data_IF_791371401472
#
_entry.id   IF_791371401472
#
_cell.length_a   1.000
_cell.length_b   1.000
_cell.length_c   1.000
_cell.angle_alpha   90.00
_cell.angle_beta   90.00
_cell.angle_gamma   90.00
#
_symmetry.space_group_name_H-M   'P 1'
#
loop_
_entity.id
_entity.type
_entity.pdbx_description
1 polymer ?
#
# COMPACT_ATOMS: atom_id res chain seq x y z
N UNK A 1 20.86 -8.44 25.04
CA UNK A 1 22.52 -8.67 24.13
C UNK A 1 22.22 -7.42 23.09
N UNK A 2 23.63 -6.81 22.73
CA UNK A 2 23.27 -5.46 22.22
C UNK A 2 23.28 -5.88 20.91
N UNK A 3 24.10 -6.89 19.32
CA UNK A 3 23.58 -7.76 18.99
C UNK A 3 21.97 -7.85 19.06
N UNK A 4 21.53 -8.11 19.59
CA UNK A 4 20.07 -8.54 19.47
C UNK A 4 18.94 -7.25 19.12
N UNK A 5 19.40 -6.14 19.91
CA UNK A 5 18.54 -4.51 19.62
C UNK A 5 18.90 -4.51 17.93
N UNK A 6 20.26 -4.56 17.76
CA UNK A 6 20.64 -4.26 16.57
C UNK A 6 20.06 -5.01 15.12
N UNK A 7 19.74 -6.15 15.36
CA UNK A 7 19.29 -7.11 14.52
C UNK A 7 17.42 -6.57 14.46
N UNK A 8 17.27 -6.43 15.67
CA UNK A 8 16.05 -5.56 15.73
C UNK A 8 15.43 -3.94 15.15
N UNK A 9 17.12 -3.86 14.84
CA UNK A 9 16.45 -2.07 14.42
C UNK A 9 16.84 -2.00 12.60
N UNK A 10 17.04 -3.19 12.17
CA UNK A 10 17.15 -3.48 10.98
C UNK A 10 18.14 -2.20 10.32
N UNK A 11 19.58 -2.02 10.99
CA UNK A 11 20.31 -0.96 10.93
C UNK A 11 21.06 -1.52 9.54
N UNK A 12 20.82 -2.40 8.65
CA UNK A 12 21.32 -2.83 7.55
C UNK A 12 21.30 -1.32 6.77
N UNK A 13 22.37 -0.91 6.14
CA UNK A 13 22.77 -0.09 4.98
C UNK A 13 22.93 -0.77 3.81
N UNK A 14 22.36 -0.09 2.55
CA UNK A 14 22.59 -0.62 1.52
C UNK A 14 22.57 0.08 0.30
N UNK A 15 23.18 0.19 -1.00
CA UNK A 15 22.84 0.94 -2.00
C UNK A 15 21.52 0.95 -2.34
N UNK A 16 21.20 2.64 -2.57
CA UNK A 16 20.08 2.94 -3.54
C UNK A 16 20.52 4.08 -4.25
N UNK A 17 19.66 3.39 -5.61
CA UNK A 17 19.83 4.92 -6.67
C UNK A 17 21.16 5.88 -6.94
N UNK A 18 22.53 4.79 -6.26
CA UNK A 18 23.33 6.45 -6.88
C UNK A 18 23.90 6.99 -5.81
N UNK A 19 22.84 6.95 -4.35
CA UNK A 19 23.18 7.87 -3.42
C UNK A 19 23.81 7.16 -2.33
N UNK A 20 24.94 6.30 -2.67
CA UNK A 20 25.26 5.41 -1.62
C UNK A 20 24.93 4.52 -0.91
N UNK A 21 25.01 4.36 0.71
CA UNK A 21 24.15 3.63 1.39
C UNK A 21 23.29 4.17 1.80
N UNK A 22 22.11 3.49 2.25
CA UNK A 22 20.68 4.32 2.95
C UNK A 22 20.24 3.24 3.93
N UNK A 23 19.61 3.76 4.53
CA UNK A 23 18.90 2.94 5.52
C UNK A 23 17.94 2.02 5.07
N UNK A 24 18.33 0.25 4.95
CA UNK A 24 17.15 -0.40 4.39
C UNK A 24 16.04 -0.42 4.71
N UNK A 25 15.36 -0.43 5.74
CA UNK A 25 13.54 0.08 6.10
C UNK A 25 13.61 1.04 5.21
N UNK A 26 13.82 2.01 5.14
CA UNK A 26 13.44 2.96 4.48
C UNK A 26 13.70 2.96 2.90
N UNK A 27 14.59 2.36 2.67
CA UNK A 27 14.38 1.77 1.09
C UNK A 27 13.87 0.71 0.44
N UNK A 28 13.39 -0.36 1.70
CA UNK A 28 12.30 -1.13 1.57
C UNK A 28 10.89 -0.60 1.68
N UNK A 29 10.80 0.50 2.09
CA UNK A 29 9.65 1.55 1.92
C UNK A 29 9.22 2.21 1.23
N UNK A 30 10.55 3.02 0.47
CA UNK A 30 10.00 3.17 -0.87
C UNK A 30 9.45 1.98 -1.69
N UNK A 31 10.87 1.32 -2.23
CA UNK A 31 10.83 0.31 -3.11
C UNK A 31 9.19 -0.37 -3.16
N UNK A 32 8.38 -0.70 -1.80
CA UNK A 32 7.33 -1.20 -1.74
C UNK A 32 6.33 -0.15 -2.14
N UNK A 33 6.09 0.91 -1.88
CA UNK A 33 5.34 1.97 -2.11
C UNK A 33 5.21 2.13 -3.87
N UNK A 34 6.34 2.28 -4.39
CA UNK A 34 6.84 2.19 -6.43
C UNK A 34 5.68 1.04 -6.93
N UNK A 35 6.60 -0.21 -6.06
CA UNK A 35 6.20 -1.37 -6.65
C UNK A 35 4.18 -1.66 -6.22
N UNK A 36 3.86 -0.87 -5.76
CA UNK A 36 2.49 -0.73 -5.49
C UNK A 36 1.65 -1.16 -6.70
N UNK A 37 0.31 -1.27 -6.68
CA UNK A 37 -0.46 -0.96 -7.57
C UNK A 37 -1.18 0.93 -7.94
N UNK A 38 -1.43 1.21 -6.62
CA UNK A 38 -1.92 2.42 -7.03
C UNK A 38 -0.67 3.53 -7.15
N UNK A 39 0.93 3.08 -7.18
CA UNK A 39 1.61 4.02 -7.39
C UNK A 39 1.89 3.65 -9.44
N UNK A 40 2.36 2.36 -9.08
CA UNK A 40 1.73 2.12 -10.74
C UNK A 40 1.00 2.19 -11.87
N UNK A 41 -0.41 2.33 -11.52
CA UNK A 41 -2.05 2.44 -12.53
C UNK A 41 -2.11 4.26 -11.94
N UNK A 42 -2.13 4.93 -10.65
CA UNK A 42 -2.48 6.15 -10.80
C UNK A 42 -1.49 7.57 -10.38
N UNK A 43 -0.13 6.99 -9.76
CA UNK A 43 0.68 8.00 -9.70
C UNK A 43 1.61 7.95 -10.59
N UNK A 44 2.47 7.09 -11.30
CA UNK A 44 3.15 6.78 -12.14
C UNK A 44 2.73 7.49 -13.38
N UNK A 45 1.67 7.22 -13.92
CA UNK A 45 1.17 7.52 -15.37
C UNK A 45 1.28 9.20 -15.27
N UNK A 46 0.68 9.83 -14.18
CA UNK A 46 0.89 11.08 -14.23
C UNK A 46 2.15 12.17 -13.73
N UNK A 47 3.01 11.34 -12.87
CA UNK A 47 4.15 12.49 -12.73
C UNK A 47 5.18 12.11 -13.60
N UNK A 48 5.22 10.92 -14.58
CA UNK A 48 5.68 11.15 -16.15
C UNK A 48 5.58 12.43 -16.67
N UNK A 49 4.61 13.30 -16.73
CA UNK A 49 4.47 14.29 -17.08
C UNK A 49 4.91 15.52 -16.44
N UNK A 50 5.57 15.58 -15.26
CA UNK A 50 6.33 16.38 -14.24
C UNK A 50 7.71 16.83 -14.86
N UNK A 51 7.83 18.17 -15.15
CA UNK A 51 9.07 18.83 -15.41
C UNK A 51 10.25 18.34 -14.48
N UNK A 52 10.02 18.47 -13.19
CA UNK A 52 11.13 17.67 -12.30
C UNK A 52 9.65 17.17 -10.81
N UNK A 53 9.86 16.36 -9.97
CA UNK A 53 8.95 15.42 -9.11
C UNK A 53 9.77 16.24 -7.62
N UNK A 54 8.91 16.81 -6.62
CA UNK A 54 9.25 17.35 -5.46
C UNK A 54 8.52 16.44 -4.58
N UNK A 55 8.70 15.45 -3.42
CA UNK A 55 7.75 14.90 -2.36
C UNK A 55 8.32 15.25 -1.05
N UNK A 56 7.58 16.16 -0.22
CA UNK A 56 7.45 16.13 1.00
C UNK A 56 6.82 15.34 2.35
N UNK A 57 7.69 15.34 3.23
CA UNK A 57 6.37 14.15 4.52
C UNK A 57 7.45 14.69 5.35
N UNK A 58 6.97 14.24 6.76
CA UNK A 58 7.23 14.46 7.65
C UNK A 58 8.00 13.40 8.65
N UNK A 59 9.38 13.25 9.67
CA UNK A 59 9.65 12.18 10.06
C UNK A 59 10.06 11.17 9.25
N UNK A 60 9.75 9.75 9.45
CA UNK A 60 9.90 8.66 8.75
C UNK A 60 9.48 8.68 7.19
N UNK A 61 8.37 9.58 7.11
CA UNK A 61 7.58 9.80 6.02
C UNK A 61 8.85 11.31 5.48
N UNK A 62 9.28 11.85 6.00
CA UNK A 62 10.21 12.67 5.19
C UNK A 62 11.27 12.21 4.87
N UNK A 63 12.43 11.00 5.56
CA UNK A 63 13.24 9.94 4.68
C UNK A 63 12.56 9.79 3.63
N UNK A 64 11.55 9.00 3.64
CA UNK A 64 10.70 8.23 2.10
C UNK A 64 11.12 9.28 1.00
N UNK A 65 10.68 10.47 1.34
CA UNK A 65 9.90 11.45 0.28
C UNK A 65 11.59 12.06 -0.20
N UNK A 66 12.35 11.82 0.77
CA UNK A 66 13.68 12.66 -0.13
C UNK A 66 14.33 11.31 -0.72
N UNK A 67 14.22 10.48 -0.11
CA UNK A 67 14.77 9.35 -0.91
C UNK A 67 14.35 9.26 -2.38
N UNK A 68 12.95 8.86 -2.42
CA UNK A 68 11.80 9.02 -3.43
C UNK A 68 12.15 10.17 -4.59
N UNK A 69 12.51 11.26 -3.92
CA UNK A 69 12.48 12.71 -4.85
C UNK A 69 13.86 12.49 -5.00
N UNK A 70 15.26 12.20 -4.39
CA UNK A 70 16.59 12.28 -4.84
C UNK A 70 16.09 11.48 -6.37
N UNK A 71 15.71 9.62 -5.76
CA UNK A 71 15.75 8.75 -7.05
C UNK A 71 15.06 9.11 -8.39
N UNK A 72 13.99 9.65 -8.07
CA UNK A 72 12.98 9.78 -9.35
C UNK A 72 13.79 11.24 -10.19
N UNK A 73 14.75 11.79 -9.42
CA UNK A 73 14.97 12.75 -10.72
C UNK A 73 16.25 12.33 -11.36
N UNK A 74 16.92 11.13 -10.67
CA UNK A 74 18.39 11.10 -11.57
C UNK A 74 18.17 10.16 -13.03
N UNK A 75 19.64 10.32 -13.67
CA UNK A 75 19.82 9.60 -14.44
C UNK A 75 20.61 8.65 -14.53
N UNK A 76 20.47 7.44 -14.16
CA UNK A 76 21.65 6.32 -14.10
C UNK A 76 21.72 4.92 -15.42
N UNK A 77 22.76 5.10 -15.04
CA UNK A 77 23.20 3.71 -16.43
C UNK A 77 23.64 2.42 -15.73
N UNK A 78 23.26 1.08 -16.74
CA UNK A 78 22.88 0.12 -16.32
C UNK A 78 24.27 -0.96 -15.22
N UNK A 79 25.50 -0.19 -15.06
CA UNK A 79 26.27 -0.78 -14.63
C UNK A 79 26.76 0.16 -13.28
N UNK A 80 25.78 1.63 -13.26
CA UNK A 80 25.86 2.09 -11.86
C UNK A 80 25.37 1.34 -10.33
N UNK A 81 26.11 1.71 -9.37
CA UNK A 81 25.47 1.02 -8.24
C UNK A 81 24.21 1.66 -8.16
N UNK A 82 23.68 0.76 -7.59
CA UNK A 82 21.63 0.57 -7.02
C UNK A 82 21.05 1.27 -8.07
N UNK A 83 21.54 0.79 -10.10
CA UNK A 83 20.50 1.04 -10.88
C UNK A 83 19.23 0.09 -11.02
N UNK A 84 19.23 -0.94 -10.14
CA UNK A 84 18.08 -1.97 -10.01
C UNK A 84 16.95 -0.82 -9.05
N UNK A 85 17.38 0.02 -8.33
CA UNK A 85 16.31 0.38 -7.35
C UNK A 85 16.04 1.70 -8.38
N UNK A 86 17.31 2.06 -8.67
CA UNK A 86 16.53 3.56 -9.82
C UNK A 86 15.80 3.05 -10.91
N UNK A 87 15.60 2.03 -11.17
CA UNK A 87 15.04 1.35 -12.47
C UNK A 87 13.28 1.20 -12.13
N UNK A 88 13.33 0.72 -10.61
CA UNK A 88 12.19 0.73 -9.72
C UNK A 88 11.44 1.83 -9.67
N UNK A 89 12.07 3.37 -9.27
CA UNK A 89 11.62 4.07 -9.40
C UNK A 89 11.38 5.51 -10.08
N UNK A 90 11.98 5.71 -11.20
CA UNK A 90 12.28 6.53 -12.32
C UNK A 90 11.08 5.75 -13.33
N UNK A 91 11.20 7.07 -14.24
CA UNK A 91 9.92 6.97 -15.16
C UNK A 91 10.73 7.52 -16.85
N UNK A 92 10.10 7.06 -17.90
CA UNK A 92 10.26 7.79 -19.06
C UNK A 92 9.99 9.38 -18.75
N UNK A 93 10.21 10.22 -19.30
CA UNK A 93 9.57 11.33 -19.32
C UNK A 93 8.68 11.49 -20.28
N UNK A 94 7.59 11.94 -20.23
CA UNK A 94 6.54 12.25 -21.43
C UNK A 94 6.39 14.06 -21.26
N UNK A 95 5.61 14.16 -22.37
CA UNK A 95 5.07 15.83 -22.54
C UNK A 95 4.96 16.53 -21.60
N UNK A 96 5.49 17.85 -20.95
CA UNK A 96 4.71 18.29 -19.82
C UNK A 96 3.52 18.61 -20.21
N UNK A 97 2.83 18.47 -18.31
CA UNK A 97 1.52 18.91 -18.49
C UNK A 97 1.18 19.55 -17.13
N UNK A 98 0.03 20.26 -17.31
CA UNK A 98 -0.18 20.51 -15.60
C UNK A 98 -0.98 19.28 -14.95
N UNK A 99 -0.78 19.10 -14.00
CA UNK A 99 -1.70 18.23 -13.37
C UNK A 99 -2.76 18.61 -12.48
N UNK A 100 -3.87 18.18 -12.05
CA UNK A 100 -4.33 18.08 -11.65
C UNK A 100 -4.04 18.53 -10.45
N UNK A 101 -4.82 19.35 -9.40
CA UNK A 101 -4.12 19.51 -7.67
C UNK A 101 -5.43 18.11 -7.40
N UNK A 102 -5.02 17.32 -6.53
CA UNK A 102 -5.29 16.09 -6.02
C UNK A 102 -5.65 16.04 -4.27
N UNK A 103 -6.56 16.12 -3.70
CA UNK A 103 -6.74 16.00 -2.12
C UNK A 103 -7.25 14.83 -1.83
N UNK A 104 -6.70 14.28 -0.81
CA UNK A 104 -6.61 12.74 -0.38
C UNK A 104 -8.24 12.61 0.71
N UNK A 105 -9.10 13.57 0.55
CA UNK A 105 -10.42 14.07 1.54
C UNK A 105 -11.66 12.99 0.95
N UNK A 106 -11.52 12.22 -0.37
CA UNK A 106 -12.93 11.77 -0.56
C UNK A 106 -13.01 10.61 -0.56
N UNK A 107 -12.58 9.23 0.51
CA UNK A 107 -13.57 8.16 0.74
C UNK A 107 -14.91 8.26 1.37
N UNK A 108 -15.72 7.29 0.71
CA UNK A 108 -17.04 6.72 1.57
C UNK A 108 -16.41 4.95 1.96
N UNK A 109 -16.45 4.68 2.99
CA UNK A 109 -16.15 3.75 3.58
C UNK A 109 -15.51 3.33 5.08
N UNK A 110 -15.24 2.34 5.76
CA UNK A 110 -14.26 2.48 6.85
C UNK A 110 -13.20 1.45 6.28
N UNK A 111 -12.20 1.91 6.71
CA UNK A 111 -10.85 0.83 7.23
C UNK A 111 -10.64 0.02 8.60
N UNK A 112 -10.67 -1.36 8.58
CA UNK A 112 -10.17 -2.02 9.76
C UNK A 112 -8.77 -2.36 10.02
N UNK A 113 -8.10 -1.52 10.61
CA UNK A 113 -7.07 -1.63 11.07
C UNK A 113 -6.77 -2.41 12.35
N UNK A 114 -5.88 -3.08 12.02
CA UNK A 114 -4.99 -3.87 12.79
C UNK A 114 -4.52 -2.74 14.37
N UNK A 115 -4.69 -2.43 15.04
CA UNK A 115 -4.05 -1.40 16.25
C UNK A 115 -2.47 -2.28 16.42
N UNK A 116 -2.15 -3.45 16.31
CA UNK A 116 -0.60 -3.59 16.61
C UNK A 116 0.29 -3.49 15.33
N UNK A 117 -0.27 -3.96 14.39
CA UNK A 117 0.90 -3.37 13.14
C UNK A 117 0.39 -2.72 12.08
N UNK A 118 -0.30 -1.75 12.34
CA UNK A 118 -0.94 -0.75 11.63
C UNK A 118 -2.02 -0.79 10.07
N UNK A 119 -1.89 -2.33 9.94
CA UNK A 119 -2.14 -2.94 8.58
C UNK A 119 -3.99 -2.74 8.76
N UNK A 120 -3.75 -2.37 7.79
CA UNK A 120 -5.86 -2.69 6.97
C UNK A 120 -5.98 -3.92 6.36
N UNK A 121 -7.41 -4.66 7.16
CA UNK A 121 -7.56 -5.65 5.90
C UNK A 121 -8.26 -5.28 4.77
N UNK A 122 -7.77 -6.72 4.01
CA UNK A 122 -7.60 -6.45 2.24
C UNK A 122 -7.92 -7.63 2.05
N UNK A 123 -9.03 -7.98 0.97
CA UNK A 123 -9.01 -8.66 0.30
C UNK A 123 -7.68 -9.23 -0.55
N UNK A 124 -7.45 -10.26 -0.52
CA UNK A 124 -5.96 -10.70 -1.62
C UNK A 124 -6.14 -10.65 -2.54
N UNK A 125 -5.90 -9.31 -3.50
CA UNK A 125 -5.38 -9.50 -4.32
C UNK A 125 -6.24 -8.17 -5.17
N UNK A 126 -5.16 -6.79 -6.02
CA UNK A 126 -6.39 -5.63 -6.26
C UNK A 126 -7.30 -5.53 -7.05
N UNK A 127 -8.05 -5.17 -5.94
CA UNK A 127 -9.84 -5.17 -6.19
C UNK A 127 -10.38 -6.52 -6.20
N UNK A 128 -9.97 -7.42 -6.14
CA UNK A 128 -10.63 -9.06 -6.11
C UNK A 128 -11.82 -9.07 -5.92
N UNK A 129 -12.74 -9.14 -6.31
CA UNK A 129 -13.88 -9.54 -6.11
C UNK A 129 -14.33 -11.12 -6.23
N UNK A 130 -13.17 -11.75 -6.09
CA UNK A 130 -13.14 -13.44 -6.59
C UNK A 130 -13.98 -14.31 -5.21
N UNK A 131 -14.61 -15.11 -5.86
CA UNK A 131 -15.42 -16.35 -4.80
C UNK A 131 -14.15 -17.02 -3.84
N UNK A 132 -14.20 -16.76 -2.70
CA UNK A 132 -13.08 -17.61 -1.66
C UNK A 132 -12.06 -16.57 -1.82
N UNK A 133 -11.73 -15.69 -1.80
CA UNK A 133 -10.58 -14.51 -2.20
C UNK A 133 -10.34 -14.66 -0.76
N UNK A 134 -9.04 -15.03 0.06
CA UNK A 134 -9.05 -14.79 1.05
C UNK A 134 -8.55 -13.37 1.94
N UNK A 135 -8.79 -13.22 2.83
CA UNK A 135 -9.00 -11.93 3.59
C UNK A 135 -7.68 -11.83 4.49
N UNK A 136 -6.70 -10.69 4.33
CA UNK A 136 -5.30 -10.53 4.79
C UNK A 136 -5.10 -9.29 5.38
N UNK A 137 -4.07 -8.93 5.68
CA UNK A 137 -3.29 -7.92 6.27
C UNK A 137 -2.70 -7.47 5.38
N UNK A 138 -2.71 -6.00 4.69
CA UNK A 138 -2.10 -5.61 3.96
C UNK A 138 -2.18 -3.89 4.59
N UNK A 139 -0.90 -3.42 4.01
CA UNK A 139 -0.28 -1.82 3.80
C UNK A 139 -1.97 -0.76 3.57
N UNK A 140 -2.59 -0.15 4.40
CA UNK A 140 -3.21 0.70 4.10
C UNK A 140 -3.51 1.37 2.95
N UNK A 141 -4.54 0.95 1.87
CA UNK A 141 -4.69 1.97 0.49
C UNK A 141 -5.32 3.14 0.68
N UNK A 142 -4.66 4.01 -0.03
CA UNK A 142 -5.08 5.46 0.42
C UNK A 142 -6.32 5.59 -0.61
N UNK A 143 -7.61 6.70 -0.46
CA UNK A 143 -9.18 6.26 -0.71
C UNK A 143 -9.51 6.82 -1.97
N UNK A 144 -8.30 7.63 -2.83
CA UNK A 144 -9.28 7.98 -3.79
C UNK A 144 -8.84 7.65 -5.32
N UNK A 145 -7.27 6.19 -5.15
CA UNK A 145 -7.34 5.55 -6.38
C UNK A 145 -8.42 4.69 -6.63
N UNK A 146 -9.37 4.32 -6.04
CA UNK A 146 -10.16 3.11 -6.24
C UNK A 146 -9.95 2.32 -6.29
N UNK A 147 -8.73 1.52 -6.42
CA UNK A 147 -7.98 0.67 -5.62
C UNK A 147 -8.14 0.00 -4.36
N UNK A 148 -8.35 0.98 -3.13
CA UNK A 148 -8.38 0.81 -2.01
C UNK A 148 -9.90 0.39 -1.39
N UNK A 149 -10.79 -0.22 -2.66
CA UNK A 149 -12.03 -0.25 -2.37
C UNK A 149 -12.27 -1.76 -2.07
N UNK A 150 -11.29 -2.77 -1.66
CA UNK A 150 -10.92 -4.04 -1.54
C UNK A 150 -10.40 -3.99 -0.20
N UNK A 151 -10.28 -3.02 0.58
CA UNK A 151 -10.18 -2.18 1.89
C UNK A 151 -11.26 -1.72 2.67
N UNK A 152 -12.31 -1.85 2.04
CA UNK A 152 -13.41 -0.97 2.32
C UNK A 152 -14.19 -1.86 3.05
N UNK A 153 -14.56 -1.86 4.68
CA UNK A 153 -15.59 -2.50 5.32
C UNK A 153 -16.97 -1.97 5.99
N UNK A 154 -17.94 -2.26 5.65
CA UNK A 154 -19.26 -2.24 6.45
C UNK A 154 -19.73 -3.24 7.49
N UNK A 155 -19.89 -2.76 8.65
CA UNK A 155 -20.62 -3.45 9.34
C UNK A 155 -22.10 -3.42 9.40
N UNK A 156 -22.29 -4.50 9.09
CA UNK A 156 -24.36 -4.32 8.83
C UNK A 156 -24.93 -4.59 10.20
N UNK A 157 -26.22 -4.38 10.33
CA UNK A 157 -26.89 -3.77 12.01
C UNK A 157 -27.45 -5.56 12.02
N UNK A 158 -27.15 -6.69 11.06
CA UNK A 158 -27.07 -8.08 11.12
C UNK A 158 -25.89 -8.94 11.39
N UNK A 159 -24.42 -8.12 11.97
CA UNK A 159 -23.31 -8.38 12.00
C UNK A 159 -22.90 -8.83 10.98
N UNK A 160 -23.35 -9.05 10.08
CA UNK A 160 -22.17 -9.10 8.10
C UNK A 160 -21.21 -7.96 8.32
N UNK A 161 -20.24 -8.36 8.08
CA UNK A 161 -19.30 -7.49 7.58
C UNK A 161 -19.22 -7.77 5.83
N UNK A 162 -19.73 -6.54 5.49
CA UNK A 162 -19.52 -6.85 3.81
C UNK A 162 -18.46 -5.62 3.69
N UNK A 163 -17.57 -6.21 2.20
CA UNK A 163 -16.59 -5.75 1.48
C UNK A 163 -17.13 -4.86 0.55
N UNK A 164 -17.11 -3.26 0.93
CA UNK A 164 -17.79 -2.42 -0.20
C UNK A 164 -17.72 -2.99 -1.90
N UNK A 165 -16.36 -3.25 -2.02
CA UNK A 165 -16.35 -3.46 -3.19
C UNK A 165 -16.38 -4.74 -4.07
N UNK A 166 -16.85 -5.86 -3.32
CA UNK A 166 -16.90 -7.21 -4.38
C UNK A 166 -18.90 -7.13 -3.50
N UNK A 167 -19.28 -6.71 -2.52
CA UNK A 167 -20.44 -6.58 -1.77
C UNK A 167 -20.97 -8.24 -0.96
N UNK A 168 -19.95 -8.85 -1.15
CA UNK A 168 -19.43 -9.97 -0.36
C UNK A 168 -19.76 -9.73 0.93
N UNK A 169 -20.24 -10.91 2.27
CA UNK A 169 -19.65 -10.93 2.72
C UNK A 169 -18.08 -11.78 3.44
N UNK A 170 -17.59 -11.24 4.40
CA UNK A 170 -16.48 -12.01 5.48
C UNK A 170 -17.38 -13.21 6.31
N UNK A 171 -16.29 -14.56 5.69
CA UNK A 171 -16.51 -15.71 6.02
C UNK A 171 -15.35 -16.09 7.00
N UNK A 172 -15.75 -16.67 7.89
CA UNK A 172 -14.94 -18.00 8.32
C UNK A 172 -15.11 -19.16 7.74
N UNK A 173 -14.40 -19.58 7.18
CA UNK A 173 -14.46 -20.99 6.19
C UNK A 173 -14.43 -21.89 7.37
N UNK A 174 -14.86 -23.15 7.03
CA UNK A 174 -14.40 -24.25 7.43
C UNK A 174 -13.36 -24.95 7.92
N UNK A 175 -12.16 -24.14 7.38
CA UNK A 175 -10.80 -24.23 7.34
C UNK A 175 -10.08 -23.41 8.52
N UNK A 176 -10.33 -22.51 9.19
CA UNK A 176 -10.26 -21.62 10.24
C UNK A 176 -9.55 -19.95 9.29
N UNK A 177 -10.17 -20.31 7.98
CA UNK A 177 -9.37 -19.28 7.25
C UNK A 177 -10.88 -18.23 6.28
N UNK A 178 -10.26 -16.89 7.32
CA UNK A 178 -11.31 -15.72 6.31
C UNK A 178 -11.24 -15.50 5.08
N UNK A 179 -12.51 -15.48 4.38
CA UNK A 179 -12.40 -15.19 2.95
C UNK A 179 -13.95 -14.26 2.44
N UNK A 180 -13.58 -13.77 1.42
CA UNK A 180 -15.18 -13.41 1.06
C UNK A 180 -15.86 -14.52 0.21
N UNK A 181 -17.39 -14.07 0.37
CA UNK A 181 -18.37 -15.48 -0.27
C UNK A 181 -20.04 -14.55 0.03
N UNK A 182 -20.80 -15.48 -0.80
CA UNK A 182 -22.09 -14.63 -1.62
C UNK A 182 -22.33 -14.42 0.22
N UNK A 183 -23.41 -13.18 0.63
CA UNK A 183 -24.02 -12.89 1.91
C UNK A 183 -25.02 -14.14 2.03
N UNK A 184 -25.41 -14.98 3.42
CA UNK A 184 -26.43 -15.81 3.47
C UNK A 184 -26.99 -15.08 4.93
N UNK A 185 -27.76 -15.27 5.02
CA UNK A 185 -28.78 -14.31 6.10
C UNK A 185 -29.13 -15.83 7.19
N UNK A 186 -28.74 -15.49 8.52
CA UNK A 186 -28.63 -16.95 9.33
C UNK A 186 -26.78 -17.35 9.25
N UNK A 187 -26.87 -17.01 8.85
CA UNK A 187 -25.09 -18.05 8.92
C UNK A 187 -24.13 -17.40 9.75
N UNK A 188 -24.36 -17.83 11.12
CA UNK A 188 -23.44 -17.63 12.00
C UNK A 188 -21.66 -17.41 11.55
N UNK A 189 -21.60 -18.00 10.54
CA UNK A 189 -20.16 -17.73 10.35
C UNK A 189 -19.36 -16.56 9.33
N UNK A 190 -20.68 -15.78 9.22
CA UNK A 190 -20.87 -14.48 8.11
C UNK A 190 -21.05 -13.29 9.38
N UNK A 191 -21.00 -13.64 10.37
CA UNK A 191 -21.88 -12.78 11.64
C UNK A 191 -20.24 -12.69 12.64
N UNK A 192 -19.98 -11.03 13.06
CA UNK A 192 -19.35 -10.27 13.48
C UNK A 192 -19.65 -9.25 14.18
N UNK A 193 -19.13 -8.97 15.45
CA UNK A 193 -19.40 -7.79 16.59
C UNK A 193 -18.09 -7.89 17.11
N UNK A 194 -17.80 -5.95 17.64
CA UNK A 194 -16.82 -5.48 18.21
C UNK A 194 -16.92 -5.79 19.65
N UNK A 195 -16.14 -6.46 20.42
CA UNK A 195 -16.18 -6.71 21.54
C UNK A 195 -15.72 -5.53 22.18
N UNK A 196 -15.92 -5.16 23.42
CA UNK A 196 -14.97 -3.78 24.03
C UNK A 196 -13.19 -4.80 24.56
#
# INVERSE_FOLDING_TARGET
DLLDWLANLDFAILPFCGLGYVHAGFRAKVLRMVGGIDYKQVIQPQIKHCASVTVAGHSLGGAQAELFTACANRMLQSNDEGFHDYRAVSFSKAKTKKLKEFHADHAQGVYLRNKGNGMCMDVKGTLSTDYRSPIILYWCEFPNAGFSQDQKWEMKADGSLINKRSGKCMVMDGSDTLVQMACSAGDVNQQWEVTP
#
